data_IF_019022545501
#
_entry.id   IF_019022545501
#
_cell.length_a   1.000
_cell.length_b   1.000
_cell.length_c   1.000
_cell.angle_alpha   90.00
_cell.angle_beta   90.00
_cell.angle_gamma   90.00
#
_symmetry.space_group_name_H-M   'P 1'
#
loop_
_entity.id
_entity.type
_entity.pdbx_description
1 polymer ?
#
# COMPACT_ATOMS: atom_id res chain seq x y z
N UNK A 1 -9.02 -13.24 -24.49
CA UNK A 1 -7.76 -13.51 -24.92
C UNK A 1 -6.75 -12.81 -24.61
N UNK A 2 -5.31 -12.71 -24.35
CA UNK A 2 -4.53 -12.09 -23.73
C UNK A 2 -4.28 -11.01 -23.33
N UNK A 3 -4.03 -10.66 -22.26
CA UNK A 3 -2.64 -10.12 -22.05
C UNK A 3 -1.40 -10.97 -20.46
N UNK A 4 -1.00 -11.86 -20.84
CA UNK A 4 0.22 -11.98 -20.08
C UNK A 4 1.36 -10.94 -19.89
N UNK A 5 1.29 -10.28 -18.57
CA UNK A 5 2.78 -9.26 -19.03
C UNK A 5 3.64 -9.67 -17.27
N UNK A 6 4.31 -10.83 -17.94
CA UNK A 6 6.17 -11.06 -16.93
C UNK A 6 5.83 -10.47 -15.97
N UNK A 7 6.53 -10.92 -14.64
CA UNK A 7 7.65 -10.63 -13.66
C UNK A 7 7.71 -9.85 -12.87
N UNK A 8 6.77 -9.80 -12.38
CA UNK A 8 7.31 -9.35 -10.42
C UNK A 8 7.88 -10.64 -9.54
N UNK A 9 9.08 -10.72 -9.69
CA UNK A 9 9.78 -11.59 -9.29
C UNK A 9 9.04 -11.90 -6.93
N UNK A 10 8.47 -12.33 -7.28
CA UNK A 10 7.35 -12.38 -6.44
C UNK A 10 8.17 -13.69 -4.89
N UNK A 11 8.73 -12.19 -3.84
CA UNK A 11 9.45 -12.56 -3.05
C UNK A 11 8.01 -13.18 -2.16
N UNK A 12 7.69 -14.25 -2.01
CA UNK A 12 6.75 -15.18 -1.10
C UNK A 12 7.00 -14.54 0.42
N UNK A 13 6.03 -13.71 0.86
CA UNK A 13 6.12 -13.75 3.06
C UNK A 13 5.28 -14.72 2.73
N UNK A 14 5.43 -15.53 3.78
CA UNK A 14 4.57 -16.59 4.12
C UNK A 14 3.67 -16.08 4.92
N UNK A 15 2.09 -16.43 5.07
CA UNK A 15 0.69 -15.62 5.58
C UNK A 15 0.57 -14.29 4.88
N UNK A 16 1.55 -14.00 4.05
CA UNK A 16 0.86 -12.27 3.58
C UNK A 16 0.36 -12.54 1.85
N UNK A 17 -0.70 -12.59 1.46
CA UNK A 17 -1.45 -12.47 -0.04
C UNK A 17 0.07 -11.74 -0.87
N UNK A 18 0.01 -12.47 -1.97
CA UNK A 18 0.25 -11.67 -3.14
C UNK A 18 -0.57 -10.55 -3.51
N UNK A 19 0.10 -9.30 -3.33
CA UNK A 19 -0.71 -8.11 -3.83
C UNK A 19 -0.32 -7.93 -5.52
N UNK A 20 -0.65 -7.73 -6.67
CA UNK A 20 -0.47 -7.60 -7.53
C UNK A 20 -0.17 -6.53 -7.94
N UNK A 21 -1.28 -5.38 -7.65
CA UNK A 21 -0.96 -4.25 -7.89
C UNK A 21 -1.86 -3.31 -6.74
N UNK A 22 -1.12 -3.36 -5.40
CA UNK A 22 -0.94 -2.64 -4.51
C UNK A 22 -1.36 -1.45 -4.61
N UNK A 23 -1.62 -0.61 -5.32
CA UNK A 23 -1.83 0.85 -5.54
C UNK A 23 -3.49 0.62 -6.38
N UNK A 24 -4.36 -0.14 -6.69
CA UNK A 24 -5.52 -0.62 -7.26
C UNK A 24 -6.39 -0.87 -5.67
N UNK A 25 -5.76 -1.50 -4.74
CA UNK A 25 -6.70 -1.86 -3.88
C UNK A 25 -7.66 -0.65 -3.44
N UNK A 26 -8.74 -1.11 -3.21
CA UNK A 26 -10.01 -0.22 -2.84
C UNK A 26 -9.27 0.14 -1.42
N UNK A 27 -10.26 1.33 -0.94
CA UNK A 27 -9.44 1.87 0.26
C UNK A 27 -9.93 1.15 1.68
N UNK A 28 -10.81 0.70 1.72
CA UNK A 28 -11.44 -0.59 2.67
C UNK A 28 -10.56 -1.70 2.74
N UNK A 29 -10.65 -2.65 1.72
CA UNK A 29 -9.27 -3.50 1.72
C UNK A 29 -8.30 -3.42 1.69
N UNK A 30 -7.67 -2.16 1.31
CA UNK A 30 -6.31 -1.94 1.96
C UNK A 30 -6.47 -1.79 3.73
N UNK A 31 -7.24 -1.01 4.13
CA UNK A 31 -7.39 -1.48 5.24
C UNK A 31 -7.10 -2.56 6.09
N UNK A 32 -7.96 -3.45 5.57
CA UNK A 32 -8.19 -4.50 6.42
C UNK A 32 -6.65 -5.80 5.86
N UNK A 33 -6.02 -5.55 4.61
CA UNK A 33 -5.41 -6.17 4.02
C UNK A 33 -3.52 -4.94 5.16
N UNK A 34 -3.51 -4.31 5.18
CA UNK A 34 -2.81 -3.23 6.36
C UNK A 34 -2.43 -4.61 7.57
N UNK A 35 -3.85 -4.41 7.94
CA UNK A 35 -3.38 -5.32 9.23
C UNK A 35 -2.60 -6.60 9.43
N UNK A 36 -2.61 -7.49 8.18
CA UNK A 36 -2.00 -8.49 8.05
C UNK A 36 -0.48 -8.15 7.78
N UNK A 37 -0.14 -7.33 6.85
CA UNK A 37 1.00 -6.40 6.70
C UNK A 37 1.74 -5.82 7.79
N UNK A 38 1.53 -5.31 8.50
CA UNK A 38 1.62 -4.81 10.07
C UNK A 38 1.91 -5.76 10.94
N UNK A 39 1.31 -6.91 10.77
CA UNK A 39 1.50 -8.43 11.81
C UNK A 39 2.77 -8.88 11.14
N UNK A 40 2.82 -8.90 10.25
CA UNK A 40 3.83 -9.95 9.73
C UNK A 40 5.45 -8.73 9.72
N UNK A 41 5.04 -7.62 9.23
CA UNK A 41 6.46 -6.41 9.45
C UNK A 41 6.94 -6.49 10.42
N UNK A 42 6.47 -6.76 12.05
CA UNK A 42 6.89 -6.56 13.19
C UNK A 42 7.65 -8.32 13.58
N UNK A 43 7.42 -9.44 12.86
CA UNK A 43 7.99 -10.33 13.11
C UNK A 43 9.28 -10.10 12.29
N UNK A 44 9.69 -9.72 10.53
CA UNK A 44 10.38 -9.95 9.45
C UNK A 44 11.47 -9.14 10.15
N UNK A 45 13.00 -9.46 9.67
CA UNK A 45 13.91 -8.93 9.88
C UNK A 45 14.03 -8.03 8.99
N UNK A 46 14.83 -6.96 9.69
CA UNK A 46 14.90 -5.49 8.58
C UNK A 46 16.14 -5.76 7.46
N UNK A 47 16.09 -5.22 6.29
CA UNK A 47 17.29 -5.84 5.14
C UNK A 47 16.80 -6.68 4.76
N UNK A 48 15.83 -7.87 5.14
CA UNK A 48 15.33 -9.04 4.38
C UNK A 48 14.44 -8.34 2.80
N UNK A 49 14.52 -9.48 2.08
CA UNK A 49 13.51 -8.95 0.51
C UNK A 49 12.50 -9.23 1.35
N UNK A 50 11.94 -10.26 2.41
CA UNK A 50 10.46 -10.49 2.60
C UNK A 50 10.07 -8.97 3.18
N UNK A 51 10.75 -8.50 4.31
CA UNK A 51 10.50 -7.11 4.98
C UNK A 51 10.55 -6.32 4.13
N UNK A 52 11.57 -6.01 2.81
CA UNK A 52 11.43 -5.48 2.10
C UNK A 52 10.10 -4.79 0.96
N UNK A 53 9.28 -6.07 0.99
CA UNK A 53 8.23 -6.39 0.33
C UNK A 53 6.94 -6.28 1.08
N UNK A 54 7.13 -6.52 2.40
CA UNK A 54 5.70 -6.15 3.31
C UNK A 54 5.81 -4.48 3.54
N UNK A 55 6.92 -4.01 3.75
CA UNK A 55 6.52 -1.96 3.68
C UNK A 55 6.77 -1.78 2.43
N UNK A 56 7.17 -2.05 1.19
CA UNK A 56 6.47 -1.42 0.08
C UNK A 56 5.56 -1.90 -0.09
N UNK A 57 4.59 -3.06 -0.27
CA UNK A 57 3.25 -3.24 -0.88
C UNK A 57 2.17 -2.15 0.70
N UNK A 58 2.61 -1.99 1.77
CA UNK A 58 2.23 -1.11 2.57
C UNK A 58 1.63 0.16 2.05
N UNK A 59 3.23 0.78 1.90
CA UNK A 59 3.18 2.19 1.28
C UNK A 59 2.65 2.52 0.07
N UNK A 60 2.50 1.15 -1.07
CA UNK A 60 1.56 1.36 -1.94
C UNK A 60 0.22 1.44 -1.79
N UNK A 61 0.01 0.47 -0.91
CA UNK A 61 -1.76 0.75 -0.86
C UNK A 61 -2.20 1.52 -0.13
N UNK A 62 -1.80 2.16 0.98
CA UNK A 62 -1.97 3.52 1.60
C UNK A 62 -2.44 4.86 1.80
N UNK A 63 -1.32 4.80 -0.49
CA UNK A 63 -1.03 5.86 -1.05
C UNK A 63 -2.74 5.94 -1.76
N UNK A 64 -3.74 4.84 -1.76
CA UNK A 64 -5.02 4.72 -2.08
C UNK A 64 -5.67 5.37 -0.89
N UNK A 65 -5.37 4.69 0.07
CA UNK A 65 -6.18 5.03 1.43
C UNK A 65 -5.97 6.95 1.73
N UNK A 66 -5.11 6.94 1.81
CA UNK A 66 -4.22 8.82 1.58
C UNK A 66 -5.32 9.52 0.91
N UNK A 67 -5.33 8.92 -0.32
CA UNK A 67 -5.81 9.90 -1.16
C UNK A 67 -7.61 9.34 -0.88
N UNK A 68 -7.85 8.98 -1.11
CA UNK A 68 -9.22 8.76 -0.08
C UNK A 68 -9.90 9.26 1.06
N UNK A 69 -8.84 9.67 2.28
CA UNK A 69 -9.18 10.11 3.17
C UNK A 69 -8.63 11.61 2.48
N UNK A 70 -8.05 12.30 2.42
CA UNK A 70 -7.57 13.82 2.10
C UNK A 70 -8.83 14.35 1.24
N UNK A 71 -9.49 13.41 0.41
CA UNK A 71 -10.97 13.60 -0.90
C UNK A 71 -11.75 14.42 0.40
N UNK A 72 -12.04 14.10 1.61
CA UNK A 72 -12.89 14.43 2.23
C UNK A 72 -12.53 16.02 3.17
N UNK A 73 -11.84 16.28 2.83
CA UNK A 73 -10.82 17.54 3.17
C UNK A 73 -10.92 18.91 2.04
N UNK A 74 -11.80 18.40 0.38
CA UNK A 74 -11.53 18.94 -0.82
C UNK A 74 -12.08 20.76 -0.75
N UNK A 75 -13.07 21.23 0.36
CA UNK A 75 -13.52 21.73 0.61
C UNK A 75 -12.36 23.38 0.94
N UNK A 76 -11.30 23.03 1.26
CA UNK A 76 -10.29 24.19 1.28
C UNK A 76 -9.40 24.26 -0.15
N UNK A 77 -9.43 23.90 -1.40
CA UNK A 77 -8.76 24.38 -2.08
C UNK A 77 -8.22 23.06 -2.22
N UNK A 78 -7.17 23.34 -3.74
CA UNK A 78 -6.48 21.87 -4.50
C UNK A 78 -5.04 22.28 -3.95
N UNK A 79 -4.00 23.42 -3.72
CA UNK A 79 -3.28 23.23 -2.79
C UNK A 79 -2.89 22.65 -1.48
N UNK A 80 -3.79 22.85 -0.88
CA UNK A 80 -4.25 22.31 0.51
C UNK A 80 -4.62 20.45 0.43
N UNK A 81 -4.87 20.21 -0.62
CA UNK A 81 -5.17 18.28 -1.23
C UNK A 81 -3.73 17.97 -1.36
N UNK A 82 -3.11 18.78 -1.95
CA UNK A 82 -1.09 18.07 -2.16
C UNK A 82 -0.55 17.94 -0.65
N UNK A 83 -0.97 19.14 0.15
CA UNK A 83 0.04 18.93 1.63
C UNK A 83 -0.58 18.07 2.62
N UNK A 84 -1.99 17.99 2.40
CA UNK A 84 -2.45 16.94 3.19
C UNK A 84 -2.09 15.38 2.75
N UNK A 85 -2.45 15.13 1.53
CA UNK A 85 -1.65 13.67 0.81
C UNK A 85 -0.05 13.41 1.23
N UNK A 86 0.40 14.52 1.41
CA UNK A 86 2.33 14.81 1.41
C UNK A 86 1.99 14.43 2.81
N UNK A 87 1.39 14.77 3.74
CA UNK A 87 1.54 15.07 5.40
C UNK A 87 1.32 13.07 5.87
N UNK A 88 -0.16 12.55 4.60
CA UNK A 88 -0.91 11.34 5.20
C UNK A 88 0.19 10.56 4.63
N UNK A 89 1.19 10.92 4.40
CA UNK A 89 2.25 9.71 3.49
C UNK A 89 3.50 9.48 4.01
N UNK A 90 3.75 10.25 5.84
CA UNK A 90 5.36 10.47 6.88
C UNK A 90 4.57 9.80 7.45
#
# INVERSE_FOLDING_TARGET
MALMTTTAAGTRVPGLPDVADPSKVAPKDARDLSRLFFGQLATLEEGTPEYSYARNTLIEMNMSLVRYAAGRFRSRGPEEMEDIVQVGMI
#
